data_IF_025511315979
#
_entry.id   IF_025511315979
#
_cell.length_a   1.000
_cell.length_b   1.000
_cell.length_c   1.000
_cell.angle_alpha   90.00
_cell.angle_beta   90.00
_cell.angle_gamma   90.00
#
_symmetry.space_group_name_H-M   'P 1'
#
loop_
_entity.id
_entity.type
_entity.pdbx_description
1 polymer ?
#
# COMPACT_ATOMS: atom_id res chain seq x y z
N UNK A 1 10.92 3.93 -13.20
CA UNK A 1 9.86 4.73 -13.36
C UNK A 1 9.63 5.17 -14.47
N UNK A 2 8.72 4.05 -15.67
CA UNK A 2 8.76 4.99 -17.15
C UNK A 2 7.98 6.20 -17.41
N UNK A 3 6.86 6.78 -16.42
CA UNK A 3 6.66 7.86 -16.52
C UNK A 3 7.02 8.74 -16.46
N UNK A 4 7.94 9.49 -14.65
CA UNK A 4 8.92 10.03 -14.67
C UNK A 4 10.00 10.33 -15.62
N UNK A 5 10.35 9.53 -16.45
CA UNK A 5 11.20 9.79 -17.31
C UNK A 5 10.43 10.18 -18.49
N UNK A 6 9.63 9.82 -19.27
CA UNK A 6 8.94 10.42 -20.27
C UNK A 6 8.65 11.89 -19.89
N UNK A 7 8.16 12.48 -18.58
CA UNK A 7 7.95 13.61 -18.03
C UNK A 7 8.84 14.33 -18.17
N UNK A 8 9.88 14.29 -17.70
CA UNK A 8 11.64 14.90 -18.17
C UNK A 8 11.87 14.48 -19.24
N UNK A 9 11.50 14.40 -20.21
CA UNK A 9 11.69 14.19 -21.70
C UNK A 9 10.43 15.33 -22.29
N UNK A 10 9.75 15.48 -21.54
CA UNK A 10 8.55 16.12 -22.11
C UNK A 10 9.19 17.82 -21.69
N UNK A 11 9.90 17.68 -20.45
CA UNK A 11 10.55 18.93 -19.98
C UNK A 11 9.63 19.75 -18.77
N UNK A 12 9.29 18.52 -18.18
CA UNK A 12 8.13 18.38 -16.81
C UNK A 12 9.03 18.00 -15.73
N UNK A 13 9.60 18.32 -14.70
CA UNK A 13 10.40 18.33 -13.69
C UNK A 13 9.61 17.53 -12.82
N UNK A 14 8.99 16.16 -12.70
CA UNK A 14 8.28 15.70 -11.93
C UNK A 14 8.52 14.27 -11.37
N UNK A 15 7.63 13.81 -10.09
CA UNK A 15 7.86 11.93 -9.94
C UNK A 15 6.75 11.73 -10.52
N UNK A 16 6.95 9.97 -10.49
CA UNK A 16 5.94 9.50 -11.35
C UNK A 16 4.70 9.61 -11.01
N UNK A 17 4.23 9.89 -9.45
CA UNK A 17 2.58 9.81 -9.29
C UNK A 17 2.20 11.34 -9.65
N UNK A 18 3.25 11.82 -9.53
CA UNK A 18 2.25 13.60 -10.23
C UNK A 18 2.28 13.79 -12.14
N UNK A 19 3.25 12.81 -12.73
CA UNK A 19 3.23 13.01 -14.07
C UNK A 19 1.98 11.96 -14.27
N UNK A 20 1.58 10.97 -13.53
CA UNK A 20 0.42 9.93 -13.43
C UNK A 20 -1.24 10.70 -13.30
N UNK A 21 -0.74 11.70 -12.58
CA UNK A 21 -2.17 12.45 -11.91
C UNK A 21 -2.63 13.57 -13.13
N UNK A 22 -1.25 14.06 -13.59
CA UNK A 22 -1.31 14.98 -14.47
C UNK A 22 -2.10 14.64 -15.88
N UNK A 23 -1.77 13.26 -16.24
CA UNK A 23 -2.38 12.44 -17.25
C UNK A 23 -4.05 12.22 -16.91
N UNK A 24 -4.10 11.93 -15.67
CA UNK A 24 -5.88 11.21 -15.47
C UNK A 24 -6.64 12.68 -14.68
N UNK A 25 -5.97 14.11 -15.22
CA UNK A 25 -6.68 15.15 -14.62
C UNK A 25 -8.14 15.85 -15.30
N UNK A 26 -8.73 15.37 -15.22
CA UNK A 26 -10.70 15.83 -16.05
C UNK A 26 -10.65 17.14 -16.35
N UNK A 27 -10.12 18.25 -15.43
CA UNK A 27 -10.20 19.63 -15.38
C UNK A 27 -9.49 20.00 -16.79
N UNK A 28 -9.07 19.43 -17.79
CA UNK A 28 -7.99 20.10 -18.41
C UNK A 28 -9.20 19.83 -20.00
N UNK A 29 -10.31 18.80 -19.88
CA UNK A 29 -11.57 18.92 -20.64
C UNK A 29 -12.40 20.09 -20.96
N UNK A 30 -12.28 21.22 -19.72
CA UNK A 30 -12.77 22.12 -19.66
C UNK A 30 -14.03 22.07 -18.17
N UNK A 31 -14.03 23.22 -17.24
CA UNK A 31 -15.31 22.91 -16.88
C UNK A 31 -15.84 24.13 -16.09
N UNK A 32 -16.83 24.77 -15.49
CA UNK A 32 -17.78 25.92 -14.77
C UNK A 32 -16.63 26.63 -14.88
N UNK A 33 -15.57 26.55 -14.23
CA UNK A 33 -14.22 27.91 -13.93
C UNK A 33 -13.95 27.47 -14.89
N UNK A 34 -13.25 26.46 -15.41
CA UNK A 34 -11.51 26.48 -16.25
C UNK A 34 -11.72 25.95 -17.59
N UNK A 35 -11.29 26.92 -18.58
CA UNK A 35 -11.75 26.52 -19.87
C UNK A 35 -11.00 25.29 -20.41
N UNK A 36 -11.24 24.52 -21.35
CA UNK A 36 -10.89 23.21 -21.99
C UNK A 36 -9.25 23.40 -22.80
N UNK A 37 -8.53 22.79 -21.86
CA UNK A 37 -6.63 22.77 -22.43
C UNK A 37 -6.83 21.63 -23.52
N UNK A 38 -7.57 20.63 -23.81
CA UNK A 38 -7.46 19.18 -24.43
C UNK A 38 -9.06 19.09 -24.75
N UNK A 39 -9.18 18.42 -25.99
CA UNK A 39 -10.47 17.59 -26.54
C UNK A 39 -10.33 15.81 -25.63
N UNK A 40 -11.59 16.15 -25.65
CA UNK A 40 -12.53 14.54 -25.02
C UNK A 40 -11.33 13.22 -25.89
N UNK A 41 -11.69 13.42 -27.14
CA UNK A 41 -10.68 12.30 -28.17
C UNK A 41 -9.33 12.28 -27.69
N UNK A 42 -8.90 13.17 -27.92
CA UNK A 42 -7.10 13.23 -26.96
C UNK A 42 -7.14 12.35 -25.57
N UNK A 43 -7.91 12.82 -24.90
CA UNK A 43 -7.79 12.39 -23.01
C UNK A 43 -8.13 11.19 -23.19
N UNK A 44 -9.26 10.07 -24.22
CA UNK A 44 -9.46 9.03 -24.13
C UNK A 44 -8.69 8.43 -24.49
N UNK A 45 -7.96 8.49 -25.43
CA UNK A 45 -6.96 7.95 -26.04
C UNK A 45 -5.66 7.75 -24.99
N UNK A 46 -5.41 8.39 -24.68
CA UNK A 46 -4.17 8.83 -22.87
C UNK A 46 -5.01 7.46 -22.02
N UNK A 47 -5.73 7.66 -21.92
CA UNK A 47 -6.62 6.88 -20.51
C UNK A 47 -6.19 5.39 -21.45
N UNK A 48 -6.73 5.72 -22.59
CA UNK A 48 -6.37 4.00 -23.20
C UNK A 48 -5.07 3.52 -23.21
N UNK A 49 -4.37 4.40 -23.77
CA UNK A 49 -3.26 3.58 -23.66
C UNK A 49 -2.73 3.12 -22.37
N UNK A 50 -2.72 4.06 -21.08
CA UNK A 50 -2.47 3.68 -19.78
C UNK A 50 -3.44 2.40 -19.84
N UNK A 51 -4.42 2.43 -19.49
CA UNK A 51 -5.30 1.34 -19.15
C UNK A 51 -4.11 0.11 -19.87
N UNK A 52 -3.99 -0.07 -21.06
CA UNK A 52 -3.43 -0.99 -22.11
C UNK A 52 -2.07 -1.37 -21.20
N UNK A 53 -1.37 -0.37 -21.15
CA UNK A 53 0.41 -0.53 -20.26
C UNK A 53 -0.18 -1.27 -19.00
N UNK A 54 -1.16 -0.86 -18.18
CA UNK A 54 -1.55 -1.31 -16.85
C UNK A 54 -1.91 -2.88 -16.93
N UNK A 55 -2.22 -3.40 -18.12
CA UNK A 55 -2.77 -4.93 -18.31
C UNK A 55 -1.35 -5.37 -18.67
N UNK A 56 -0.75 -4.80 -19.82
CA UNK A 56 0.65 -5.53 -19.97
C UNK A 56 1.46 -5.56 -19.00
N UNK A 57 1.20 -4.64 -18.15
CA UNK A 57 2.34 -4.56 -16.78
C UNK A 57 2.17 -5.75 -15.77
N UNK A 58 0.91 -6.41 -15.90
CA UNK A 58 -0.29 -7.01 -14.93
C UNK A 58 -0.50 -6.08 -13.25
N UNK A 59 -0.85 -5.06 -13.66
CA UNK A 59 -0.87 -4.31 -12.55
C UNK A 59 -2.70 -4.00 -12.48
N UNK A 60 -3.03 -4.34 -13.47
CA UNK A 60 -5.00 -4.38 -13.17
C UNK A 60 -5.57 -5.51 -12.10
N UNK A 61 -5.02 -6.48 -12.28
CA UNK A 61 -5.19 -7.93 -11.28
C UNK A 61 -4.47 -8.35 -10.63
N UNK A 62 -3.88 -7.58 -9.61
CA UNK A 62 -3.59 -7.86 -8.37
C UNK A 62 -4.57 -8.33 -7.21
N UNK A 63 -4.88 -10.07 -7.76
CA UNK A 63 -5.51 -10.67 -6.23
C UNK A 63 -4.67 -10.33 -5.32
N UNK A 64 -5.42 -9.59 -4.48
CA UNK A 64 -4.83 -9.44 -3.24
C UNK A 64 -4.76 -10.94 -2.66
N UNK A 65 -3.48 -11.11 -2.24
CA UNK A 65 -2.84 -12.51 -1.18
C UNK A 65 -4.12 -12.43 -0.23
N UNK A 66 -4.20 -13.82 -0.27
CA UNK A 66 -5.69 -13.97 0.95
C UNK A 66 -4.32 -13.40 2.26
N UNK A 67 -5.04 -12.76 3.16
CA UNK A 67 -4.45 -12.40 4.47
C UNK A 67 -4.00 -13.70 4.74
N UNK A 68 -2.76 -13.61 5.42
CA UNK A 68 -1.69 -14.97 5.69
C UNK A 68 -3.04 -15.25 6.90
N UNK A 69 -3.64 -16.93 6.19
CA UNK A 69 -4.62 -17.26 6.68
C UNK A 69 -4.00 -17.94 8.45
N UNK A 70 -2.95 -18.21 8.40
CA UNK A 70 -1.78 -18.93 9.57
C UNK A 70 -2.19 -17.83 10.66
N UNK A 71 -3.02 -18.22 11.83
CA UNK A 71 -3.35 -17.32 13.25
C UNK A 71 -2.06 -17.85 13.98
N UNK A 72 -1.64 -17.11 14.24
CA UNK A 72 -0.25 -16.90 15.43
C UNK A 72 -0.95 -17.72 16.47
N UNK A 73 -0.08 -18.80 16.84
CA UNK A 73 -0.16 -19.49 18.10
C UNK A 73 -0.78 -18.89 19.27
N UNK A 74 -2.07 -18.80 19.95
CA UNK A 74 -2.30 -18.27 21.00
C UNK A 74 -2.47 -18.74 22.19
N UNK A 75 -1.95 -20.46 22.17
CA UNK A 75 -1.70 -21.22 23.22
C UNK A 75 -0.76 -20.89 23.74
N UNK A 76 -0.31 -20.87 24.97
CA UNK A 76 0.99 -21.12 25.95
C UNK A 76 -0.11 -21.59 27.53
N UNK A 77 1.41 -22.04 27.64
CA UNK A 77 0.99 -23.04 29.47
C UNK A 77 2.26 -21.84 29.92
N UNK A 78 1.54 -21.71 31.47
CA UNK A 78 2.33 -21.18 32.38
C UNK A 78 3.09 -22.64 32.80
N UNK A 79 3.99 -22.53 33.74
CA UNK A 79 4.24 -23.32 34.99
C UNK A 79 3.65 -22.32 36.45
N UNK A 80 3.24 -23.05 37.29
CA UNK A 80 2.52 -22.87 38.25
C UNK A 80 4.16 -21.64 39.24
N UNK A 81 3.60 -20.62 39.89
CA UNK A 81 4.11 -19.89 40.50
C UNK A 81 4.86 -20.08 41.60
N UNK A 82 6.11 -20.00 41.84
CA UNK A 82 6.30 -20.49 43.36
C UNK A 82 6.70 -19.45 44.14
N UNK A 83 6.40 -17.88 43.43
CA UNK A 83 7.05 -16.72 44.37
C UNK A 83 6.29 -15.53 43.96
N UNK A 84 6.26 -14.45 44.72
CA UNK A 84 5.56 -13.38 44.49
C UNK A 84 6.28 -12.15 44.93
N UNK A 85 6.38 -11.53 43.82
CA UNK A 85 6.95 -9.95 44.00
C UNK A 85 6.39 -8.93 44.34
N UNK A 86 6.62 -8.01 45.13
CA UNK A 86 5.89 -6.53 45.64
C UNK A 86 5.95 -5.74 44.45
N UNK A 87 6.79 -5.73 44.09
CA UNK A 87 7.00 -4.54 42.85
C UNK A 87 6.03 -5.55 41.49
N UNK A 88 5.51 -4.41 40.81
CA UNK A 88 4.26 -5.40 39.47
C UNK A 88 5.02 -5.26 38.16
N UNK A 89 5.99 -4.45 38.43
CA UNK A 89 7.17 -4.57 37.37
C UNK A 89 8.20 -5.94 37.11
N UNK A 90 8.30 -6.57 38.32
CA UNK A 90 9.31 -7.60 38.67
C UNK A 90 8.23 -8.55 38.62
N UNK A 91 7.55 -8.68 39.17
CA UNK A 91 5.97 -9.44 38.87
C UNK A 91 5.83 -9.76 37.75
N UNK A 92 5.35 -9.33 36.64
CA UNK A 92 5.29 -9.18 35.62
C UNK A 92 6.51 -9.92 34.78
N UNK A 93 7.77 -9.23 34.95
CA UNK A 93 8.91 -9.93 34.12
C UNK A 93 9.14 -11.87 34.56
N UNK A 94 8.76 -11.62 36.20
CA UNK A 94 8.75 -13.38 36.68
C UNK A 94 7.56 -14.00 36.16
N UNK A 95 6.12 -13.31 36.18
CA UNK A 95 5.08 -14.29 35.27
C UNK A 95 5.39 -14.62 33.94
N UNK A 96 6.06 -13.65 33.14
CA UNK A 96 6.64 -13.72 31.27
C UNK A 96 8.00 -14.89 31.23
N UNK A 97 8.67 -14.96 32.32
CA UNK A 97 9.51 -16.38 32.19
C UNK A 97 9.05 -17.48 32.68
N UNK A 98 7.79 -17.87 33.09
CA UNK A 98 7.17 -19.07 33.10
C UNK A 98 6.38 -18.98 32.05
N UNK A 99 6.23 -18.41 30.63
CA UNK A 99 5.90 -18.88 29.44
C UNK A 99 6.43 -20.31 29.25
N UNK A 100 5.96 -20.88 28.98
CA UNK A 100 6.41 -22.68 28.14
C UNK A 100 5.76 -22.12 26.56
N UNK A 101 6.53 -21.95 25.83
CA UNK A 101 6.13 -21.91 24.33
C UNK A 101 5.82 -23.11 23.93
N UNK A 102 4.49 -23.19 22.98
CA UNK A 102 3.98 -24.63 22.47
C UNK A 102 5.37 -24.64 21.16
N UNK A 103 6.63 -25.88 21.62
CA UNK A 103 7.14 -26.23 20.70
C UNK A 103 6.55 -27.33 19.91
N UNK A 104 5.62 -26.70 18.50
CA UNK A 104 5.56 -27.64 17.55
C UNK A 104 6.51 -27.46 16.56
#
# INVERSE_FOLDING_TARGET
MALAKAAHEAGIETWHGSAKRLLENRHFLGDDYYPAIIDQQTYNKAQAERQRRAEKLGRTNRKKQPPDTRKPPTRFKLSAPESIYDDPKQQAEYLYSLIESEVQ
#
